data_IF_209615611765
#
_entry.id   IF_209615611765
#
_cell.length_a   1.000
_cell.length_b   1.000
_cell.length_c   1.000
_cell.angle_alpha   90.00
_cell.angle_beta   90.00
_cell.angle_gamma   90.00
#
_symmetry.space_group_name_H-M   'P 1'
#
loop_
_entity.id
_entity.type
_entity.pdbx_description
1 polymer ?
#
# COMPACT_ATOMS: atom_id res chain seq x y z
N UNK A 1 3.68 -21.87 -13.17
CA UNK A 1 2.74 -20.94 -13.78
C UNK A 1 2.76 -19.34 -13.91
N UNK A 2 3.06 -18.77 -14.88
CA UNK A 2 3.49 -17.50 -14.74
C UNK A 2 1.54 -17.00 -14.92
N UNK A 3 1.47 -15.84 -14.59
CA UNK A 3 0.57 -14.90 -15.16
C UNK A 3 -0.59 -15.09 -14.82
N UNK A 4 -1.12 -15.20 -14.14
CA UNK A 4 -2.34 -14.04 -12.94
C UNK A 4 -2.21 -12.61 -12.84
N UNK A 5 -2.13 -12.32 -14.60
CA UNK A 5 -2.48 -10.74 -13.76
C UNK A 5 -3.80 -10.30 -13.62
N UNK A 6 -3.66 -9.93 -12.56
CA UNK A 6 -4.72 -9.89 -11.91
C UNK A 6 -5.23 -8.39 -13.10
N UNK A 7 -5.87 -8.15 -13.90
CA UNK A 7 -6.34 -6.86 -14.40
C UNK A 7 -7.45 -6.04 -13.61
N UNK A 8 -6.86 -4.88 -13.48
CA UNK A 8 -7.67 -3.84 -12.09
C UNK A 8 -8.62 -3.81 -12.84
N UNK A 9 -9.60 -4.20 -12.38
CA UNK A 9 -11.14 -3.68 -12.41
C UNK A 9 -11.60 -2.12 -12.65
N UNK A 10 -12.53 -1.57 -14.00
CA UNK A 10 -12.53 -0.50 -14.30
C UNK A 10 -13.10 0.11 -12.59
N UNK A 11 -14.18 -0.23 -11.89
CA UNK A 11 -14.91 -0.26 -10.72
C UNK A 11 -13.34 -0.17 -9.71
N UNK A 12 -12.91 -0.84 -9.53
CA UNK A 12 -11.33 -0.68 -8.10
C UNK A 12 -10.59 0.25 -8.66
N UNK A 13 -10.75 0.43 -9.97
CA UNK A 13 -9.67 1.92 -10.89
C UNK A 13 -10.85 3.12 -10.24
N UNK A 14 -11.50 3.08 -10.47
CA UNK A 14 -12.59 4.46 -10.29
C UNK A 14 -12.84 4.78 -8.88
N UNK A 15 -12.88 3.74 -7.90
CA UNK A 15 -13.23 3.38 -6.78
C UNK A 15 -11.39 4.16 -5.99
N UNK A 16 -10.46 3.79 -6.11
CA UNK A 16 -9.04 4.24 -6.08
C UNK A 16 -8.65 5.71 -6.25
N UNK A 17 -9.28 6.50 -7.57
CA UNK A 17 -8.87 7.19 -8.41
C UNK A 17 -10.18 8.30 -7.93
N UNK A 18 -11.02 8.03 -7.44
CA UNK A 18 -12.14 9.28 -6.84
C UNK A 18 -11.98 9.48 -4.94
N UNK A 19 -11.71 8.05 -5.12
CA UNK A 19 -11.38 8.17 -2.86
C UNK A 19 -12.49 7.73 -2.41
N UNK A 20 -13.18 6.56 -2.93
CA UNK A 20 -14.49 5.57 -2.75
C UNK A 20 -13.89 4.95 -1.38
N UNK A 21 -13.48 5.89 -0.43
CA UNK A 21 -13.49 4.78 0.72
C UNK A 21 -14.59 3.97 0.81
N UNK A 22 -15.84 3.82 1.19
CA UNK A 22 -16.76 3.02 1.22
C UNK A 22 -16.54 1.75 1.03
N UNK A 23 -16.31 1.61 -0.95
CA UNK A 23 -15.64 0.48 -1.46
C UNK A 23 -14.63 -0.32 -0.72
N UNK A 24 -13.55 0.69 -0.34
CA UNK A 24 -12.57 -0.39 0.44
C UNK A 24 -12.60 -0.68 1.97
N UNK A 25 -14.20 0.11 2.90
CA UNK A 25 -14.28 -0.25 4.15
C UNK A 25 -15.13 -1.85 3.93
N UNK A 26 -15.69 -2.21 3.11
CA UNK A 26 -16.40 -3.20 2.49
C UNK A 26 -15.29 -4.26 2.53
N UNK A 27 -14.06 -4.46 2.02
CA UNK A 27 -12.83 -5.01 1.93
C UNK A 27 -12.04 -5.50 3.53
N UNK A 28 -12.64 -6.51 3.99
CA UNK A 28 -12.37 -6.43 5.64
C UNK A 28 -11.30 -7.74 5.16
N UNK A 29 -11.13 -8.34 4.25
CA UNK A 29 -10.40 -9.38 4.03
C UNK A 29 -8.36 -8.66 3.49
N UNK A 30 -7.47 -9.21 4.52
CA UNK A 30 -6.26 -9.08 4.50
C UNK A 30 -5.65 -9.42 3.04
N UNK A 31 -5.29 -9.18 1.83
CA UNK A 31 -4.71 -9.80 1.14
C UNK A 31 -5.83 -9.91 -0.10
N UNK A 32 -7.13 -9.50 0.05
CA UNK A 32 -7.95 -9.54 -1.24
C UNK A 32 -7.96 -9.55 -2.15
N UNK A 33 -8.23 -10.46 -3.31
CA UNK A 33 -8.11 -10.59 -5.00
C UNK A 33 -8.06 -9.14 -5.38
N UNK A 34 -9.32 -8.49 -4.58
CA UNK A 34 -9.13 -7.12 -5.78
C UNK A 34 -7.84 -6.23 -4.67
N UNK A 35 -7.13 -6.23 -3.91
CA UNK A 35 -5.58 -5.66 -3.75
C UNK A 35 -4.65 -5.47 -4.60
N UNK A 36 -4.71 -7.14 -5.14
CA UNK A 36 -3.81 -7.53 -5.93
C UNK A 36 -3.65 -7.33 -7.53
N UNK A 37 -5.16 -7.01 -8.00
CA UNK A 37 -5.09 -6.20 -9.30
C UNK A 37 -4.57 -4.71 -9.50
N UNK A 38 -3.97 -5.07 -10.63
CA UNK A 38 -2.48 -4.17 -10.98
C UNK A 38 -3.47 -3.44 -12.28
N UNK A 39 -2.73 -2.62 -12.95
CA UNK A 39 -3.00 -1.43 -14.13
C UNK A 39 -2.50 -2.45 -15.13
N UNK A 40 -2.62 -2.07 -16.47
CA UNK A 40 -1.30 -2.14 -17.56
C UNK A 40 0.06 -1.41 -17.15
N UNK A 41 -0.03 -0.62 -16.69
CA UNK A 41 1.63 -0.26 -16.36
C UNK A 41 1.42 -0.96 -15.12
N UNK A 42 1.05 -1.80 -14.37
CA UNK A 42 1.89 -2.96 -13.90
C UNK A 42 0.95 -1.90 -11.80
N UNK A 43 0.59 -0.43 -12.49
CA UNK A 43 0.17 0.08 -11.14
C UNK A 43 -0.83 -0.58 -10.01
N UNK A 44 -0.52 -0.87 -8.90
CA UNK A 44 -1.13 -1.22 -7.83
C UNK A 44 -2.11 -0.79 -7.60
N UNK A 45 -3.25 -0.66 -6.50
CA UNK A 45 -4.41 0.31 -5.87
C UNK A 45 -3.77 1.17 -5.78
N UNK A 46 -2.29 1.08 -4.95
CA UNK A 46 -2.00 1.92 -4.02
C UNK A 46 -0.72 2.87 -5.32
N UNK A 47 -0.79 2.85 -6.27
CA UNK A 47 0.07 3.86 -7.08
C UNK A 47 -1.16 4.63 -7.35
N UNK A 48 -2.25 3.87 -7.38
CA UNK A 48 -3.81 4.82 -8.57
C UNK A 48 -3.25 6.15 -7.12
N UNK A 49 -4.09 5.56 -6.13
CA UNK A 49 -4.52 6.36 -4.93
C UNK A 49 -3.72 7.53 -4.60
N UNK A 50 -2.31 6.86 -4.70
CA UNK A 50 -1.35 8.05 -4.60
C UNK A 50 -1.09 9.31 -5.82
N UNK A 51 -1.30 8.97 -6.56
CA UNK A 51 -1.02 9.06 -7.85
C UNK A 51 -2.52 10.83 -7.85
N UNK A 52 -3.65 10.14 -7.58
CA UNK A 52 -4.92 11.51 -7.57
C UNK A 52 -5.04 11.72 -5.68
N UNK A 53 -3.94 11.45 -5.11
CA UNK A 53 -4.07 12.61 -3.92
C UNK A 53 -5.51 11.80 -2.67
N UNK A 54 -5.37 10.55 -2.67
CA UNK A 54 -6.59 9.79 -1.80
C UNK A 54 -5.82 9.30 -0.71
N UNK A 55 -5.84 10.13 0.21
CA UNK A 55 -5.32 9.74 1.88
C UNK A 55 -6.20 8.78 2.33
N UNK A 56 -6.97 8.82 2.57
CA UNK A 56 -8.16 8.26 3.20
C UNK A 56 -8.03 6.55 2.63
N UNK A 57 -8.65 6.40 1.40
CA UNK A 57 -8.16 5.35 0.62
C UNK A 57 -6.61 4.67 0.67
N UNK A 58 -5.32 5.16 0.86
CA UNK A 58 -4.02 5.02 0.96
C UNK A 58 -4.00 4.28 2.51
N UNK A 59 -4.63 5.41 3.50
CA UNK A 59 -4.31 4.75 4.63
C UNK A 59 -4.85 3.25 5.27
N UNK A 60 -6.27 3.06 3.98
CA UNK A 60 -7.29 1.59 4.31
C UNK A 60 -6.19 0.28 3.78
N UNK A 61 -6.00 1.16 2.57
CA UNK A 61 -5.31 -0.17 1.75
C UNK A 61 -3.47 -0.49 2.69
N UNK A 62 -3.30 0.64 2.66
CA UNK A 62 -1.82 0.03 3.38
C UNK A 62 -2.16 -0.23 4.71
N UNK A 63 -3.35 -0.77 5.69
CA UNK A 63 -3.97 -1.84 6.71
C UNK A 63 -4.44 -2.49 6.01
N UNK A 64 -4.75 -3.06 4.97
CA UNK A 64 -5.24 -4.20 4.73
C UNK A 64 -4.01 -5.07 3.81
N UNK A 65 -3.10 -4.50 3.13
CA UNK A 65 -2.12 -5.24 2.59
C UNK A 65 -1.27 -4.31 2.47
N UNK A 66 0.03 -4.21 3.62
CA UNK A 66 1.07 -3.30 4.02
C UNK A 66 2.33 -4.13 2.55
N UNK A 67 1.81 -5.32 2.46
CA UNK A 67 3.27 -5.55 0.79
C UNK A 67 2.98 -4.47 -0.35
N UNK A 68 1.63 -4.21 -0.28
CA UNK A 68 1.72 -2.91 -1.55
C UNK A 68 2.79 -1.81 -1.74
N UNK A 69 2.95 -1.30 -0.07
CA UNK A 69 3.89 -0.66 -0.26
C UNK A 69 5.63 -1.20 -0.72
N UNK A 70 5.54 -1.76 -0.94
CA UNK A 70 7.21 -2.38 -1.78
C UNK A 70 6.86 -2.88 -2.92
N UNK A 71 6.04 -3.09 -3.52
CA UNK A 71 5.56 -3.19 -5.12
C UNK A 71 5.91 -2.14 -6.26
N UNK A 72 6.41 -2.71 -7.03
CA UNK A 72 7.07 -1.68 -8.07
C UNK A 72 6.11 -1.93 -9.16
N UNK A 73 5.74 -0.71 -10.25
CA UNK A 73 5.06 -0.86 -11.00
C UNK A 73 6.00 -1.03 -12.44
N UNK A 74 5.28 -1.15 -13.76
CA UNK A 74 6.18 -1.35 -15.23
C UNK A 74 7.50 -0.44 -15.31
N UNK A 75 7.23 0.91 -14.86
CA UNK A 75 8.74 2.28 -14.50
C UNK A 75 9.57 1.89 -13.07
N UNK A 76 9.58 0.65 -12.51
CA UNK A 76 10.28 0.37 -11.72
C UNK A 76 10.12 1.40 -10.42
N UNK A 77 9.05 2.17 -10.18
CA UNK A 77 8.80 2.59 -9.15
C UNK A 77 7.89 2.36 -8.09
N UNK A 78 8.37 2.54 -6.53
CA UNK A 78 7.28 1.87 -5.69
C UNK A 78 6.41 3.10 -5.43
N UNK A 79 5.16 2.48 -4.37
CA UNK A 79 4.55 3.86 -4.22
C UNK A 79 5.00 4.83 -3.32
N UNK A 80 6.41 4.74 -2.57
CA UNK A 80 6.92 5.75 -2.23
C UNK A 80 7.48 6.95 -3.50
N UNK A 81 8.01 6.64 -4.55
CA UNK A 81 8.75 7.31 -5.19
C UNK A 81 7.36 7.99 -6.15
N UNK A 82 6.43 7.29 -6.21
CA UNK A 82 4.98 8.30 -6.72
C UNK A 82 4.69 9.25 -5.47
N UNK A 83 4.83 8.82 -4.20
CA UNK A 83 4.30 9.85 -3.58
C UNK A 83 5.39 11.16 -2.98
N UNK A 84 6.76 10.78 -3.12
CA UNK A 84 7.52 12.04 -3.50
C UNK A 84 6.99 12.59 -4.90
N UNK A 85 7.01 12.23 -5.36
CA UNK A 85 6.94 12.62 -7.33
C UNK A 85 5.54 13.82 -7.54
N UNK A 86 4.40 13.07 -6.75
CA UNK A 86 3.47 13.94 -6.34
C UNK A 86 3.51 14.94 -5.52
N UNK A 87 5.07 15.28 -4.82
CA UNK A 87 5.18 16.53 -3.85
C UNK A 87 4.56 16.89 -2.73
N UNK A 88 3.66 15.92 -2.22
CA UNK A 88 2.59 16.10 -1.48
C UNK A 88 3.61 15.48 0.07
N UNK A 89 4.23 16.68 0.88
CA UNK A 89 5.13 16.05 2.04
C UNK A 89 4.41 15.28 3.23
N UNK A 90 2.67 15.30 3.53
CA UNK A 90 1.85 14.96 4.13
C UNK A 90 1.47 13.29 3.65
N UNK A 91 1.43 12.84 2.29
CA UNK A 91 1.90 11.77 1.76
C UNK A 91 3.17 11.07 2.38
N UNK A 92 4.04 11.38 2.39
CA UNK A 92 5.52 11.02 2.56
C UNK A 92 5.44 10.90 4.32
N UNK A 93 5.57 11.75 5.05
CA UNK A 93 5.46 11.53 6.42
C UNK A 93 4.44 9.86 6.73
N UNK A 94 3.40 10.27 6.32
CA UNK A 94 1.88 9.19 6.72
C UNK A 94 3.35 7.78 5.80
N UNK A 95 3.04 7.63 5.21
CA UNK A 95 3.94 6.19 4.80
C UNK A 95 5.61 6.07 5.38
N UNK A 96 6.09 6.81 5.77
CA UNK A 96 7.36 6.73 6.51
C UNK A 96 6.88 7.00 7.76
N UNK A 97 6.24 7.31 8.31
CA UNK A 97 6.00 7.04 10.17
C UNK A 97 4.66 5.65 9.88
N UNK A 98 5.02 4.68 9.50
CA UNK A 98 4.33 3.85 9.02
C UNK A 98 5.58 2.60 9.50
N UNK A 99 6.82 2.66 8.59
CA UNK A 99 7.63 2.23 8.62
C UNK A 99 8.71 2.15 9.73
N UNK A 100 8.29 3.30 10.60
CA UNK A 100 8.89 3.38 12.00
C UNK A 100 8.13 2.82 13.10
N UNK A 101 7.44 2.56 12.53
CA UNK A 101 6.46 1.78 13.90
C UNK A 101 6.74 0.22 13.77
N UNK A 102 6.66 -0.53 12.90
CA UNK A 102 7.34 -1.67 12.46
C UNK A 102 9.03 -1.92 12.43
N UNK A 103 9.45 -1.39 12.80
CA UNK A 103 11.11 -1.33 13.15
C UNK A 103 11.14 -1.36 15.00
N UNK A 104 10.42 -0.44 15.56
CA UNK A 104 10.38 -0.35 16.79
C UNK A 104 9.69 -1.78 17.42
N UNK A 105 8.97 -3.09 16.70
CA UNK A 105 8.24 -3.91 16.87
C UNK A 105 9.28 -4.79 17.15
N UNK A 106 10.50 -4.78 16.30
CA UNK A 106 11.61 -5.75 15.96
C UNK A 106 12.32 -5.59 17.18
N UNK A 107 12.94 -4.42 17.60
CA UNK A 107 14.19 -3.88 18.82
C UNK A 107 12.87 -4.39 19.57
N UNK A 108 12.20 -4.86 20.08
CA UNK A 108 11.43 -5.56 21.23
C UNK A 108 11.23 -6.85 22.03
N UNK A 109 11.71 -7.16 20.75
CA UNK A 109 11.70 -9.02 20.54
C UNK A 109 13.07 -9.39 20.74
N UNK A 110 14.23 -8.71 20.75
CA UNK A 110 15.53 -8.96 20.73
C UNK A 110 16.36 -8.73 22.09
N UNK A 111 15.55 -8.16 23.55
CA UNK A 111 16.12 -7.86 24.37
C UNK A 111 15.44 -8.90 25.93
N UNK A 112 15.04 -9.94 25.34
CA UNK A 112 15.08 -10.95 26.13
C UNK A 112 15.12 -12.25 26.64
N UNK A 113 16.26 -12.28 25.59
CA UNK A 113 16.88 -13.73 25.68
C UNK A 113 18.19 -13.53 26.48
N UNK A 114 18.87 -12.89 27.23
CA UNK A 114 20.08 -12.74 27.66
C UNK A 114 20.17 -12.30 29.23
N UNK A 115 19.61 -13.18 30.30
CA UNK A 115 19.59 -12.56 31.65
C UNK A 115 19.21 -13.47 32.51
N UNK A 116 19.85 -15.39 32.40
CA UNK A 116 20.22 -16.43 32.86
C UNK A 116 21.38 -16.29 33.75
N UNK A 117 21.81 -15.71 34.87
CA UNK A 117 22.29 -16.30 35.99
C UNK A 117 22.02 -16.24 36.89
#
# INVERSE_FOLDING_TARGET
EEGRQNRMKPEVFRAASTGNLSFFEKLTKPNDETLLEVTTEKNTILHVALQFKKFKVVKKIVNLSPMLAYERNSKGNTPLHVAAKVGDSSIVKRLINRKKKKKKNRMSKLMVADSSF
#
